data_IF_013211033669
#
_entry.id   IF_013211033669
#
_cell.length_a   1.000
_cell.length_b   1.000
_cell.length_c   1.000
_cell.angle_alpha   90.00
_cell.angle_beta   90.00
_cell.angle_gamma   90.00
#
_symmetry.space_group_name_H-M   'P 1'
#
loop_
_entity.id
_entity.type
_entity.pdbx_description
1 polymer ?
#
# COMPACT_ATOMS: atom_id res chain seq x y z
N UNK A 1 -9.25 -1.80 24.89
CA UNK A 1 -9.42 -2.34 22.71
C UNK A 1 -8.04 -1.31 22.43
N UNK A 2 -8.31 0.24 22.27
CA UNK A 2 -7.97 0.89 21.56
C UNK A 2 -6.74 0.83 22.17
N UNK A 3 -6.80 0.99 23.34
CA UNK A 3 -5.28 0.50 24.27
C UNK A 3 -4.27 -0.64 23.51
N UNK A 4 -4.89 -1.60 23.98
CA UNK A 4 -3.77 -2.99 22.95
C UNK A 4 -3.45 -2.70 21.04
N UNK A 5 -4.44 -1.74 21.01
CA UNK A 5 -4.23 -1.73 19.27
C UNK A 5 -2.97 -0.74 19.25
N UNK A 6 -2.86 0.38 19.95
CA UNK A 6 -1.85 1.34 19.83
C UNK A 6 -0.43 0.43 20.53
N UNK A 7 -0.61 -0.04 21.72
CA UNK A 7 0.53 -0.93 21.67
C UNK A 7 0.97 -1.69 20.52
N UNK A 8 0.53 -2.57 19.79
CA UNK A 8 0.69 -3.28 18.99
C UNK A 8 1.13 -2.48 17.87
N UNK A 9 0.99 -1.00 17.37
CA UNK A 9 0.98 -0.49 16.28
C UNK A 9 2.69 0.22 17.12
N UNK A 10 2.56 0.38 18.25
CA UNK A 10 3.68 0.69 18.63
C UNK A 10 4.79 -0.35 18.33
N UNK A 11 4.93 -1.13 18.94
CA UNK A 11 5.88 -2.40 18.97
C UNK A 11 6.24 -2.71 17.18
N UNK A 12 5.54 -2.85 16.25
CA UNK A 12 5.64 -2.66 15.23
C UNK A 12 6.40 -1.80 14.15
N UNK A 13 6.11 -0.26 15.02
CA UNK A 13 6.97 0.96 14.27
C UNK A 13 8.47 0.86 15.08
N UNK A 14 8.58 0.19 16.27
CA UNK A 14 9.78 -0.14 16.64
C UNK A 14 10.26 -0.87 15.96
N UNK A 15 9.46 -1.96 15.55
CA UNK A 15 10.73 -3.14 14.57
C UNK A 15 10.99 -2.94 13.16
N UNK A 16 9.82 -2.37 12.52
CA UNK A 16 9.81 -2.24 11.10
C UNK A 16 10.10 -0.48 10.85
N UNK A 17 11.11 -0.18 10.45
CA UNK A 17 11.79 1.07 9.90
C UNK A 17 10.95 2.04 8.76
N UNK A 18 10.52 2.95 8.63
CA UNK A 18 10.04 3.99 8.08
C UNK A 18 8.73 3.40 7.96
N UNK A 19 7.90 2.60 8.86
CA UNK A 19 6.51 2.52 8.86
C UNK A 19 5.63 3.38 9.92
N UNK A 20 4.79 3.97 9.62
CA UNK A 20 3.85 4.81 10.43
C UNK A 20 2.22 4.25 10.27
N UNK A 21 1.22 4.28 11.56
CA UNK A 21 0.14 4.03 11.33
C UNK A 21 -0.73 5.25 11.20
N UNK A 22 -1.60 5.33 10.15
CA UNK A 22 -2.86 6.27 10.36
C UNK A 22 -4.09 5.86 9.95
N UNK A 23 -4.95 6.84 10.33
CA UNK A 23 -6.57 6.48 9.95
C UNK A 23 -6.91 6.55 8.12
N UNK A 24 -7.76 6.43 7.74
CA UNK A 24 -7.65 6.24 6.53
C UNK A 24 -9.24 6.07 6.33
N UNK A 25 -9.72 6.67 5.14
CA UNK A 25 -11.55 5.62 5.12
C UNK A 25 -11.32 4.59 5.51
N UNK A 26 -10.76 3.32 5.13
CA UNK A 26 -10.72 1.79 5.34
C UNK A 26 -9.78 1.60 6.69
N UNK A 27 -9.79 2.39 7.67
CA UNK A 27 -9.54 2.24 8.71
C UNK A 27 -8.07 2.79 8.78
N UNK A 28 -7.57 1.92 10.09
CA UNK A 28 -5.92 2.23 10.81
C UNK A 28 -5.42 1.56 9.38
N UNK A 29 -4.38 2.32 8.80
CA UNK A 29 -3.36 1.48 8.07
C UNK A 29 -2.12 1.73 8.35
N UNK A 30 -1.09 1.02 7.68
CA UNK A 30 0.15 1.09 7.98
C UNK A 30 0.79 1.93 6.37
N UNK A 31 1.62 2.91 6.90
CA UNK A 31 1.95 3.41 5.71
C UNK A 31 3.82 3.76 5.82
N UNK A 32 4.14 3.98 4.29
CA UNK A 32 5.26 4.74 4.11
C UNK A 32 5.82 6.11 4.90
N UNK A 33 6.28 5.77 6.16
CA UNK A 33 6.54 7.45 6.99
C UNK A 33 6.76 8.19 6.28
N UNK A 34 6.05 9.81 6.53
CA UNK A 34 6.40 10.74 5.60
C UNK A 34 5.92 10.90 4.25
N UNK A 35 5.13 9.60 3.88
CA UNK A 35 4.17 9.97 2.48
C UNK A 35 2.86 9.47 2.58
N UNK A 36 1.77 9.24 1.55
CA UNK A 36 0.32 9.16 1.73
C UNK A 36 0.60 7.74 1.12
N UNK A 37 1.83 6.71 0.75
CA UNK A 37 1.81 5.76 0.45
C UNK A 37 1.49 4.52 1.63
N UNK A 38 0.49 3.99 0.84
CA UNK A 38 -0.06 2.59 2.29
C UNK A 38 0.85 1.96 1.96
N UNK A 39 1.20 0.63 3.04
CA UNK A 39 2.39 -0.29 2.57
C UNK A 39 1.85 -1.01 1.40
N UNK A 40 0.68 -1.51 1.21
CA UNK A 40 0.15 -2.40 0.21
C UNK A 40 0.25 -1.72 -1.55
N UNK A 41 -0.23 -0.50 -1.47
CA UNK A 41 0.60 0.17 -2.75
C UNK A 41 1.85 -0.20 -2.97
N UNK A 42 2.39 0.37 -1.98
CA UNK A 42 3.87 0.01 -2.67
C UNK A 42 4.31 -1.41 -2.83
N UNK A 43 4.11 -2.19 -1.92
CA UNK A 43 3.68 -4.06 -2.32
C UNK A 43 3.26 -4.03 -4.09
N UNK A 44 2.26 -3.63 -4.71
CA UNK A 44 1.28 -3.69 -5.74
C UNK A 44 2.42 -3.09 -6.66
N UNK A 45 2.83 -1.62 -6.52
CA UNK A 45 3.74 -1.78 -7.15
C UNK A 45 5.24 -2.26 -8.02
N UNK A 46 5.71 -2.88 -6.78
CA UNK A 46 6.78 -3.92 -6.78
C UNK A 46 6.38 -5.13 -7.77
N UNK A 47 5.36 -5.55 -7.49
CA UNK A 47 5.03 -6.80 -8.32
C UNK A 47 4.60 -5.99 -9.78
N UNK A 48 4.03 -5.16 -9.77
CA UNK A 48 3.68 -4.69 -11.38
C UNK A 48 5.43 -4.68 -11.87
N UNK A 49 6.14 -4.42 -11.27
CA UNK A 49 7.56 -4.48 -11.76
C UNK A 49 8.04 -5.54 -11.64
N UNK A 50 7.93 -6.25 -11.45
CA UNK A 50 8.88 -8.00 -11.41
C UNK A 50 8.92 -8.21 -10.55
N UNK A 51 9.05 -7.27 -8.97
CA UNK A 51 10.15 -7.50 -8.00
C UNK A 51 11.15 -6.48 -8.21
N UNK A 52 11.36 -5.48 -8.86
CA UNK A 52 12.58 -4.85 -9.40
C UNK A 52 12.37 -3.59 -8.20
N UNK A 53 12.85 -3.51 -7.01
CA UNK A 53 12.80 -2.45 -6.11
C UNK A 53 12.95 -1.22 -6.63
N UNK A 54 14.10 -0.77 -7.31
CA UNK A 54 14.90 0.32 -8.11
C UNK A 54 13.88 1.09 -9.16
N UNK A 55 13.10 0.11 -9.65
CA UNK A 55 12.14 0.56 -10.79
C UNK A 55 10.96 1.25 -9.74
N UNK A 56 10.49 0.53 -8.83
CA UNK A 56 9.19 0.91 -8.12
C UNK A 56 9.57 2.20 -7.43
N UNK A 57 10.63 2.15 -6.79
CA UNK A 57 11.20 3.21 -6.01
C UNK A 57 11.03 4.49 -7.06
N UNK A 58 11.70 4.34 -8.14
CA UNK A 58 11.31 5.48 -9.05
C UNK A 58 10.46 6.00 -9.38
N UNK A 59 9.45 4.98 -9.62
CA UNK A 59 8.06 4.75 -10.15
C UNK A 59 7.33 5.63 -8.88
N UNK A 60 7.50 5.46 -7.80
CA UNK A 60 6.98 6.12 -6.49
C UNK A 60 7.41 7.22 -6.07
N UNK A 61 8.83 7.45 -6.65
CA UNK A 61 9.95 8.89 -6.08
C UNK A 61 9.81 8.63 -4.37
N UNK A 62 10.23 7.51 -4.07
CA UNK A 62 10.99 6.84 -2.69
C UNK A 62 12.30 6.54 -2.97
N UNK A 63 13.16 6.37 -1.86
CA UNK A 63 14.46 5.68 -1.92
C UNK A 63 13.76 4.27 -1.83
N UNK A 64 14.92 3.69 -2.18
CA UNK A 64 14.94 1.97 -2.75
C UNK A 64 15.07 1.62 -1.14
N UNK A 65 15.77 2.35 -0.24
CA UNK A 65 15.53 1.35 1.51
C UNK A 65 14.30 1.94 1.88
N UNK A 66 13.48 2.64 1.19
CA UNK A 66 11.87 2.47 1.75
C UNK A 66 11.04 1.76 1.53
N UNK A 67 11.00 1.25 0.32
CA UNK A 67 10.67 0.59 -0.63
C UNK A 67 10.92 -0.95 0.09
N UNK A 68 11.99 -1.00 0.34
CA UNK A 68 12.74 -2.49 0.78
C UNK A 68 12.19 -2.92 2.26
N UNK A 69 11.59 -1.60 3.24
CA UNK A 69 11.57 -1.43 4.03
C UNK A 69 9.87 -1.72 3.81
N UNK A 70 9.15 -1.15 3.24
CA UNK A 70 7.78 -1.77 2.77
C UNK A 70 7.64 -3.15 2.46
N UNK A 71 8.18 -3.56 1.74
CA UNK A 71 8.51 -4.97 1.53
C UNK A 71 8.66 -6.10 2.63
N UNK A 72 9.56 -5.51 3.74
CA UNK A 72 9.93 -6.10 4.57
C UNK A 72 8.86 -6.63 5.76
N UNK A 73 8.32 -5.34 6.07
CA UNK A 73 6.71 -5.07 6.82
C UNK A 73 5.80 -6.42 6.07
N UNK A 74 5.19 -6.34 4.63
CA UNK A 74 4.86 -7.02 3.85
C UNK A 74 5.12 -8.27 4.26
N UNK A 75 5.86 -8.77 4.46
CA UNK A 75 6.98 -10.60 4.45
C UNK A 75 6.30 -10.82 6.17
N UNK A 76 6.28 -9.87 6.80
CA UNK A 76 5.89 -10.40 8.30
C UNK A 76 4.75 -10.65 8.50
N UNK A 77 3.70 -9.69 7.94
CA UNK A 77 2.25 -9.42 7.87
C UNK A 77 1.90 -9.85 6.63
N UNK A 78 2.12 -11.05 5.85
CA UNK A 78 1.46 -11.03 4.34
C UNK A 78 -0.20 -10.84 4.22
N UNK A 79 -0.91 -11.45 5.53
CA UNK A 79 -2.33 -11.61 5.38
C UNK A 79 -3.08 -10.39 5.33
N UNK A 80 -2.70 -9.40 6.09
CA UNK A 80 -3.01 -8.05 5.96
C UNK A 80 -2.64 -7.72 4.88
N UNK A 81 -1.47 -7.53 4.25
CA UNK A 81 -1.48 -7.00 2.39
C UNK A 81 -2.19 -7.19 1.66
N UNK A 82 -2.19 -8.75 1.76
CA UNK A 82 -2.79 -9.14 0.62
C UNK A 82 -4.23 -8.74 0.66
N UNK A 83 -4.82 -9.19 2.04
CA UNK A 83 -6.24 -8.53 2.00
C UNK A 83 -6.51 -7.33 1.41
N UNK A 84 -6.16 -6.14 2.12
CA UNK A 84 -5.68 -4.77 1.60
C UNK A 84 -5.64 -4.67 -0.20
N UNK A 85 -4.88 -5.59 -0.64
CA UNK A 85 -4.90 -5.59 -1.78
C UNK A 85 -6.09 -6.34 -2.61
N UNK A 86 -6.54 -7.22 -2.07
CA UNK A 86 -7.31 -7.76 -2.55
C UNK A 86 -9.02 -6.98 -2.41
N UNK A 87 -8.99 -6.33 -1.60
CA UNK A 87 -10.20 -5.40 -0.91
C UNK A 87 -10.05 -4.13 -2.35
N UNK A 88 -8.94 -3.78 -2.44
CA UNK A 88 -9.07 -2.87 -3.09
C UNK A 88 -9.22 -2.70 -4.78
N UNK A 89 -8.40 -3.59 -5.38
CA UNK A 89 -9.33 -4.48 -6.92
C UNK A 89 -10.08 -4.93 -6.94
N UNK A 90 -10.79 -5.44 -6.07
CA UNK A 90 -12.50 -5.36 -6.07
C UNK A 90 -13.55 -4.47 -5.72
N UNK A 91 -13.01 -3.36 -5.32
CA UNK A 91 -13.56 -2.23 -5.52
C UNK A 91 -13.49 -1.25 -7.09
N UNK A 92 -12.46 -1.78 -7.56
CA UNK A 92 -12.25 -1.15 -8.99
C UNK A 92 -13.19 -2.33 -9.84
N UNK A 93 -13.43 -3.29 -10.03
CA UNK A 93 -13.80 -4.31 -10.45
C UNK A 93 -15.34 -3.77 -10.27
N UNK A 94 -15.59 -3.56 -9.10
CA UNK A 94 -16.91 -3.82 -8.71
C UNK A 94 -17.42 -2.08 -9.97
N UNK A 95 -16.75 -1.09 -9.65
CA UNK A 95 -16.95 -0.07 -9.87
C UNK A 95 -17.19 -0.20 -11.63
N UNK A 96 -16.46 -0.93 -12.21
CA UNK A 96 -15.83 -1.03 -13.55
C UNK A 96 -17.53 -1.19 -13.89
N UNK A 97 -17.76 -2.52 -13.06
CA UNK A 97 -19.15 -3.00 -13.79
C UNK A 97 -20.36 -2.35 -13.59
N UNK A 98 -20.34 -1.38 -12.31
CA UNK A 98 -21.48 -0.67 -12.34
C UNK A 98 -21.63 0.79 -13.30
N UNK A 99 -20.68 0.41 -14.16
CA UNK A 99 -20.40 2.43 -14.72
C UNK A 99 -19.44 1.85 -15.94
N UNK A 100 -19.98 0.98 -16.95
CA UNK A 100 -19.39 0.18 -18.28
C UNK A 100 -18.89 1.69 -19.03
N UNK A 101 -19.30 2.45 -18.52
CA UNK A 101 -18.42 3.67 -19.63
C UNK A 101 -17.65 4.70 -19.10
N UNK A 102 -17.29 4.08 -17.97
CA UNK A 102 -16.35 4.88 -16.98
C UNK A 102 -14.78 5.42 -17.48
N UNK A 103 -15.26 6.98 -18.16
CA UNK A 103 -14.20 6.91 -19.23
C UNK A 103 -12.69 7.53 -17.86
N UNK A 104 -12.77 7.81 -16.27
CA UNK A 104 -11.72 8.02 -15.55
C UNK A 104 -10.79 6.90 -15.78
N UNK A 105 -11.04 5.67 -16.07
CA UNK A 105 -10.25 5.00 -16.92
C UNK A 105 -8.87 5.04 -17.72
N UNK A 106 -9.49 5.54 -18.61
CA UNK A 106 -9.47 6.55 -19.71
C UNK A 106 -8.28 7.19 -19.50
N UNK A 107 -8.78 7.88 -19.00
CA UNK A 107 -8.20 9.20 -18.61
C UNK A 107 -6.38 8.32 -17.88
N UNK A 108 -6.85 7.48 -16.44
CA UNK A 108 -5.83 7.30 -15.93
C UNK A 108 -4.56 6.50 -17.04
N UNK A 109 -5.20 6.00 -17.94
CA UNK A 109 -4.64 4.88 -18.65
C UNK A 109 -3.94 6.02 -19.81
N UNK A 110 -4.53 7.32 -20.38
CA UNK A 110 -3.87 8.17 -20.85
C UNK A 110 -2.58 8.81 -19.95
N UNK A 111 -2.85 9.17 -19.11
CA UNK A 111 -1.89 9.85 -18.36
C UNK A 111 -0.21 8.53 -17.96
N UNK A 112 -0.70 7.31 -18.17
CA UNK A 112 0.91 6.43 -18.35
C UNK A 112 1.06 6.39 -19.46
#
# INVERSE_FOLDING_TARGET
>A
ESAAILLDEMLRQCEFAFIEFRDSSAGRQPYLQGTRLKIWQVVSVVRDYGGDISQAAAHLSVPATQVAAALNYAKAFPDEIEAAIRDNECSVTELERLVPNLEVVDVRASSA
#
